data_IF_623091561504
#
_entry.id   IF_623091561504
#
_cell.length_a   1.000
_cell.length_b   1.000
_cell.length_c   1.000
_cell.angle_alpha   90.00
_cell.angle_beta   90.00
_cell.angle_gamma   90.00
#
_symmetry.space_group_name_H-M   'P 1'
#
loop_
_entity.id
_entity.type
_entity.pdbx_description
1 polymer ?
#
# COMPACT_ATOMS: atom_id res chain seq x y z
N UNK A 1 28.18 -23.36 26.61
CA UNK A 1 26.98 -23.00 26.42
C UNK A 1 26.76 -21.85 26.16
N UNK A 2 26.41 -21.56 25.29
CA UNK A 2 26.24 -20.21 24.33
C UNK A 2 24.83 -20.14 24.46
N UNK A 3 24.24 -18.76 25.17
CA UNK A 3 22.79 -18.52 25.17
C UNK A 3 21.91 -18.67 23.87
N UNK A 4 20.59 -18.19 24.60
CA UNK A 4 19.62 -18.08 23.18
C UNK A 4 19.77 -16.90 22.41
N UNK A 5 20.09 -17.07 21.06
CA UNK A 5 20.26 -16.21 20.65
C UNK A 5 19.10 -15.41 20.11
N UNK A 6 18.76 -13.90 20.21
CA UNK A 6 17.96 -12.81 19.93
C UNK A 6 16.50 -13.45 19.12
N UNK A 7 15.55 -13.07 20.12
CA UNK A 7 14.10 -13.05 19.36
C UNK A 7 13.98 -12.30 18.01
N UNK A 8 14.06 -13.12 16.96
CA UNK A 8 14.13 -12.34 15.37
C UNK A 8 12.14 -12.56 15.66
N UNK A 9 11.92 -11.11 15.69
CA UNK A 9 10.12 -11.65 15.48
C UNK A 9 9.57 -11.17 14.05
N UNK A 10 9.45 -12.03 13.74
CA UNK A 10 8.68 -11.58 12.18
C UNK A 10 7.96 -10.77 12.07
N UNK A 11 7.71 -9.68 11.08
CA UNK A 11 6.91 -8.72 10.53
C UNK A 11 6.10 -9.32 9.55
N UNK A 12 4.58 -9.83 10.67
CA UNK A 12 3.61 -10.29 9.57
C UNK A 12 2.57 -9.22 9.05
N UNK A 13 2.88 -8.77 7.82
CA UNK A 13 1.56 -7.99 7.70
C UNK A 13 0.61 -8.97 7.07
N UNK A 14 -1.08 -8.23 7.25
CA UNK A 14 -2.01 -8.95 6.94
C UNK A 14 -2.78 -8.16 6.07
N UNK A 15 -3.21 -8.86 4.77
CA UNK A 15 -4.47 -7.89 4.81
C UNK A 15 -5.83 -7.41 4.88
N UNK A 16 -5.91 -7.85 6.25
CA UNK A 16 -6.99 -7.12 7.47
C UNK A 16 -6.07 -6.00 7.79
N UNK A 17 -5.03 -5.78 8.33
CA UNK A 17 -4.09 -5.04 8.69
C UNK A 17 -4.00 -3.99 7.89
N UNK A 18 -3.58 -3.94 6.57
CA UNK A 18 -3.49 -3.29 5.73
C UNK A 18 -4.91 -2.36 5.47
N UNK A 19 -5.82 -2.96 5.13
CA UNK A 19 -7.41 -2.65 4.99
C UNK A 19 -7.62 -1.53 5.92
N UNK A 20 -7.59 -2.25 7.37
CA UNK A 20 -7.33 -1.33 8.55
C UNK A 20 -6.85 0.27 8.60
N UNK A 21 -5.63 0.42 8.01
CA UNK A 21 -4.98 1.04 7.81
C UNK A 21 -5.40 2.26 6.40
N UNK A 22 -6.07 1.56 5.48
CA UNK A 22 -6.37 2.71 4.50
C UNK A 22 -7.92 2.87 4.81
N UNK A 23 -8.32 2.39 5.52
CA UNK A 23 -10.05 2.83 6.41
C UNK A 23 -9.51 4.43 7.06
N UNK A 24 -8.61 3.84 8.39
CA UNK A 24 -8.15 5.03 8.72
C UNK A 24 -8.20 5.90 8.04
N UNK A 25 -7.36 6.23 6.54
CA UNK A 25 -6.77 6.74 5.77
C UNK A 25 -7.83 7.71 5.44
N UNK A 26 -8.88 6.57 4.76
CA UNK A 26 -10.25 6.86 4.16
C UNK A 26 -11.29 8.00 4.82
N UNK A 27 -11.00 7.90 6.12
CA UNK A 27 -11.94 8.23 7.09
C UNK A 27 -11.13 9.67 7.49
N UNK A 28 -10.02 10.23 7.11
CA UNK A 28 -9.29 10.83 7.49
C UNK A 28 -8.55 11.17 8.84
N UNK A 29 -7.92 10.19 9.63
CA UNK A 29 -8.06 9.46 11.10
C UNK A 29 -6.22 9.40 10.95
N UNK A 30 -5.99 8.70 9.29
CA UNK A 30 -4.48 8.84 9.17
C UNK A 30 -4.55 9.93 8.00
N UNK A 31 -2.93 10.88 8.41
CA UNK A 31 -2.87 11.49 6.83
C UNK A 31 -2.41 10.82 5.96
N UNK A 32 -1.64 11.22 4.68
CA UNK A 32 -1.33 10.52 3.70
C UNK A 32 0.31 10.23 3.89
N UNK A 33 1.27 11.20 4.49
CA UNK A 33 2.25 11.39 4.87
C UNK A 33 2.17 10.05 6.04
N UNK A 34 1.49 9.98 7.31
CA UNK A 34 1.64 9.22 8.61
C UNK A 34 1.39 7.49 8.09
N UNK A 35 0.36 7.37 6.67
CA UNK A 35 0.50 6.11 6.12
C UNK A 35 1.39 5.85 5.33
N UNK A 36 2.13 6.85 4.78
CA UNK A 36 3.20 6.27 3.53
C UNK A 36 5.15 6.04 4.78
N UNK A 37 4.65 7.06 5.48
CA UNK A 37 5.55 6.65 6.84
C UNK A 37 5.63 4.93 7.48
N UNK A 38 4.51 5.03 7.64
CA UNK A 38 4.16 3.62 8.36
C UNK A 38 4.34 2.38 7.75
N UNK A 39 4.31 2.99 5.95
CA UNK A 39 4.40 1.15 4.58
C UNK A 39 5.92 1.51 4.77
N UNK A 40 6.83 2.64 4.46
CA UNK A 40 7.98 2.61 4.26
C UNK A 40 8.89 1.96 5.66
N UNK A 41 8.83 2.45 7.16
CA UNK A 41 9.26 1.71 8.06
C UNK A 41 8.72 -0.01 7.95
N UNK A 42 7.87 -0.57 7.25
CA UNK A 42 7.64 -1.98 7.10
C UNK A 42 8.97 -2.94 6.61
N UNK A 43 9.26 -1.61 5.68
CA UNK A 43 10.01 -2.24 4.09
C UNK A 43 11.65 -1.97 4.88
N UNK A 44 12.22 -1.20 6.25
CA UNK A 44 12.93 -1.24 6.79
C UNK A 44 13.33 -2.83 7.75
N UNK A 45 12.55 -3.60 7.66
CA UNK A 45 12.22 -4.74 8.65
C UNK A 45 13.16 -6.60 7.59
N UNK A 46 13.69 -6.73 8.26
CA UNK A 46 14.73 -7.65 7.63
C UNK A 46 14.15 -8.95 7.49
N UNK A 47 12.95 -9.44 8.34
CA UNK A 47 11.81 -10.34 8.05
C UNK A 47 10.78 -10.13 7.55
N UNK A 48 10.24 -9.31 6.71
CA UNK A 48 9.00 -8.57 6.31
C UNK A 48 8.06 -10.08 5.72
N UNK A 49 6.99 -10.56 6.55
CA UNK A 49 6.14 -11.52 6.22
C UNK A 49 4.76 -11.06 5.26
N UNK A 50 4.55 -11.99 4.74
CA UNK A 50 3.08 -11.37 3.83
C UNK A 50 1.85 -13.22 4.54
N UNK A 51 0.68 -13.08 4.85
CA UNK A 51 -0.01 -13.66 5.13
C UNK A 51 -0.96 -14.75 3.97
N UNK A 52 -0.50 -13.81 3.17
CA UNK A 52 -1.60 -14.14 1.42
C UNK A 52 -0.62 -14.46 0.20
N UNK A 53 0.48 -14.75 0.86
CA UNK A 53 1.62 -15.22 -0.14
C UNK A 53 0.96 -16.48 -1.10
N UNK A 54 0.20 -16.44 -2.28
CA UNK A 54 -0.31 -17.58 -3.16
C UNK A 54 1.25 -18.19 -4.31
N UNK A 55 1.68 -17.82 -4.17
CA UNK A 55 3.32 -18.71 -4.87
C UNK A 55 4.33 -17.48 -4.74
N UNK A 56 5.81 -17.83 -4.99
CA UNK A 56 6.75 -17.50 -4.86
C UNK A 56 6.87 -15.75 -4.76
N UNK A 57 5.93 -15.29 -5.32
CA UNK A 57 5.80 -13.50 -5.75
C UNK A 57 4.67 -12.95 -5.45
N UNK A 58 3.39 -13.62 -5.81
CA UNK A 58 1.80 -13.02 -5.89
C UNK A 58 1.56 -13.22 -3.95
N UNK A 59 1.48 -11.66 -4.02
CA UNK A 59 0.58 -10.92 -2.61
C UNK A 59 0.19 -10.06 -2.83
N UNK A 60 -1.63 -9.89 -2.42
CA UNK A 60 -2.13 -8.36 -2.89
C UNK A 60 -1.79 -7.86 -1.68
N UNK A 61 -1.64 -8.22 -0.49
CA UNK A 61 -1.18 -7.43 0.74
C UNK A 61 0.55 -6.59 0.31
N UNK A 62 1.16 -7.45 -0.45
CA UNK A 62 2.56 -6.76 -0.86
C UNK A 62 2.66 -5.60 -2.12
N UNK A 63 1.81 -6.11 -2.44
CA UNK A 63 1.30 -4.85 -3.64
C UNK A 63 0.79 -4.05 -3.12
N UNK A 64 -0.39 -3.81 -2.46
CA UNK A 64 -0.79 -2.45 -1.76
C UNK A 64 0.19 -1.66 -0.95
N UNK A 65 1.15 -2.76 -0.35
CA UNK A 65 1.50 -2.22 0.90
C UNK A 65 2.67 -1.21 -0.33
N UNK A 66 3.27 -1.89 -1.64
CA UNK A 66 4.14 -1.15 -2.25
C UNK A 66 3.63 0.29 -2.65
N UNK A 67 2.10 -0.13 -3.12
CA UNK A 67 1.58 0.87 -3.62
C UNK A 67 1.28 2.19 -2.77
N UNK A 68 0.97 1.76 -1.28
CA UNK A 68 0.87 2.81 -0.14
C UNK A 68 1.95 3.29 0.37
N UNK A 69 3.20 2.42 0.36
CA UNK A 69 4.54 3.53 0.51
C UNK A 69 5.07 4.42 -0.51
N UNK A 70 4.57 4.67 -1.40
CA UNK A 70 4.66 5.79 -2.72
C UNK A 70 3.01 6.35 -2.95
N UNK A 71 2.22 7.00 -2.29
CA UNK A 71 1.65 7.29 -2.48
C UNK A 71 1.35 8.74 -3.01
N UNK A 72 2.28 9.42 -2.88
CA UNK A 72 2.89 10.69 -3.50
C UNK A 72 3.23 10.41 -4.85
N UNK A 73 3.55 9.27 -5.19
CA UNK A 73 4.45 8.89 -6.66
C UNK A 73 3.17 8.40 -7.13
N UNK A 74 2.19 7.83 -7.08
CA UNK A 74 0.90 7.35 -7.39
C UNK A 74 -0.25 7.94 -7.56
N UNK A 75 0.24 9.46 -6.41
CA UNK A 75 -0.72 10.20 -6.47
C UNK A 75 -2.04 9.61 -5.91
N UNK A 76 -2.23 9.00 -5.41
CA UNK A 76 -3.33 8.04 -4.72
C UNK A 76 -3.78 8.94 -3.34
N UNK A 77 -5.16 8.83 -2.93
CA UNK A 77 -6.14 9.80 -2.67
C UNK A 77 -7.34 8.72 -1.73
N UNK A 78 -7.64 9.41 -0.46
CA UNK A 78 -8.59 8.47 0.45
C UNK A 78 -9.66 7.79 -0.36
N UNK A 79 -10.04 8.63 -1.73
CA UNK A 79 -11.40 8.03 -2.66
C UNK A 79 -10.80 7.05 -3.24
N UNK A 80 -9.50 6.96 -3.43
CA UNK A 80 -9.15 5.47 -4.02
C UNK A 80 -8.98 3.90 -3.92
N UNK A 81 -9.32 4.66 -2.04
CA UNK A 81 -9.55 3.08 -0.69
C UNK A 81 -10.22 1.88 -1.26
N UNK A 82 -11.27 2.27 -1.77
CA UNK A 82 -11.93 1.35 -2.00
C UNK A 82 -11.47 -0.05 -3.16
N UNK A 83 -10.91 0.61 -4.29
CA UNK A 83 -10.53 -0.20 -5.42
C UNK A 83 -8.86 -1.06 -4.78
N UNK A 84 -8.58 -0.64 -3.85
CA UNK A 84 -7.05 -1.34 -2.68
C UNK A 84 -7.91 -2.36 -1.76
N UNK A 85 -9.48 -1.90 -1.57
CA UNK A 85 -9.83 -2.87 -0.49
C UNK A 85 -10.27 -4.08 -1.35
N UNK A 86 -10.99 -3.82 -2.69
CA UNK A 86 -11.66 -5.11 -3.43
C UNK A 86 -10.90 -5.57 -3.78
N UNK A 87 -9.46 -5.41 -3.94
CA UNK A 87 -8.16 -6.46 -4.19
C UNK A 87 -7.69 -7.06 -3.18
N UNK A 88 -7.63 -6.58 -1.72
CA UNK A 88 -7.27 -7.51 -0.67
C UNK A 88 -8.64 -8.54 -0.50
N UNK A 89 -9.93 -7.98 -0.82
CA UNK A 89 -10.82 -8.71 -0.42
C UNK A 89 -11.08 -10.00 -0.92
N UNK A 90 -10.04 -10.12 -2.37
CA UNK A 90 -10.46 -11.18 -3.32
C UNK A 90 -9.63 -12.66 -2.42
N UNK A 91 -10.52 -13.92 -2.74
CA UNK A 91 -10.36 -14.97 -2.21
C UNK A 91 -8.88 -15.62 -2.43
N UNK A 92 -8.21 -16.58 -1.89
CA UNK A 92 -7.06 -17.07 -2.42
C UNK A 92 -7.27 -17.85 -3.31
N UNK A 93 -6.16 -17.73 -4.16
CA UNK A 93 -6.58 -18.61 -5.81
C UNK A 93 -6.82 -17.62 -6.74
N UNK A 94 -6.96 -16.17 -6.73
CA UNK A 94 -7.84 -15.84 -7.34
C UNK A 94 -6.86 -14.26 -7.43
N UNK A 95 -5.44 -14.57 -7.29
CA UNK A 95 -4.66 -13.08 -7.68
C UNK A 95 -4.41 -12.88 -8.93
N UNK A 96 -4.40 -13.61 -10.02
CA UNK A 96 -3.90 -12.97 -11.31
C UNK A 96 -5.52 -12.30 -11.42
N UNK A 97 -6.74 -12.92 -11.65
CA UNK A 97 -8.01 -11.90 -11.90
C UNK A 97 -8.03 -10.88 -11.42
N UNK A 98 -7.85 -11.26 -9.62
CA UNK A 98 -7.76 -10.07 -9.07
C UNK A 98 -7.03 -8.92 -9.32
N UNK A 99 -5.71 -9.16 -9.46
CA UNK A 99 -4.44 -8.15 -9.80
C UNK A 99 -4.73 -7.60 -11.07
N UNK A 100 -5.61 -7.82 -12.53
CA UNK A 100 -6.19 -7.32 -13.30
C UNK A 100 -7.16 -6.60 -13.07
N UNK A 101 -7.92 -6.83 -12.49
CA UNK A 101 -9.00 -5.90 -12.24
C UNK A 101 -8.54 -4.56 -11.29
N UNK A 102 -7.38 -4.58 -10.74
CA UNK A 102 -7.33 -3.96 -9.38
C UNK A 102 -6.19 -2.97 -10.61
N UNK A 103 -5.65 -3.21 -11.56
CA UNK A 103 -5.06 -2.09 -12.69
C UNK A 103 -5.80 -1.45 -13.37
N UNK A 104 -6.76 -2.26 -13.83
CA UNK A 104 -7.31 -1.54 -14.66
C UNK A 104 -8.73 -0.61 -13.86
N UNK A 105 -9.01 -0.86 -12.60
CA UNK A 105 -9.52 0.41 -11.90
C UNK A 105 -8.83 1.32 -11.32
N UNK A 106 -7.51 1.15 -11.36
CA UNK A 106 -6.29 2.26 -11.47
C UNK A 106 -6.01 2.95 -12.32
N UNK A 107 -6.14 2.45 -13.94
CA UNK A 107 -5.80 3.23 -14.88
C UNK A 107 -7.53 4.07 -15.00
N UNK A 108 -8.32 3.98 -14.48
CA UNK A 108 -9.57 4.68 -14.64
C UNK A 108 -9.17 6.08 -13.95
N UNK A 109 -8.18 6.39 -13.42
CA UNK A 109 -8.33 7.13 -12.32
C UNK A 109 -7.42 8.76 -13.55
N UNK A 110 -7.85 9.35 -13.23
CA UNK A 110 -7.30 10.96 -14.45
C UNK A 110 -6.35 11.22 -13.64
N UNK A 111 -5.59 10.74 -13.67
CA UNK A 111 -3.57 11.57 -13.10
C UNK A 111 -3.33 12.91 -13.85
N UNK A 112 -3.96 12.90 -14.76
CA UNK A 112 -3.47 14.34 -15.40
C UNK A 112 -4.32 15.44 -14.19
N UNK A 113 -5.52 15.19 -14.30
CA UNK A 113 -6.20 16.18 -13.66
C UNK A 113 -5.37 16.29 -12.23
N UNK A 114 -5.54 15.35 -11.07
CA UNK A 114 -4.60 14.97 -10.24
C UNK A 114 -2.94 15.75 -9.81
N UNK A 115 -2.28 15.26 -10.70
CA UNK A 115 -0.89 16.34 -10.82
C UNK A 115 -1.08 17.53 -10.81
N UNK A 116 -2.45 18.58 -11.80
CA UNK A 116 -2.78 19.56 -11.19
C UNK A 116 -3.12 19.97 -9.98
N UNK A 117 -4.18 19.60 -9.44
CA UNK A 117 -4.96 19.85 -8.56
C UNK A 117 -3.71 19.39 -7.18
N UNK A 118 -3.13 18.64 -6.86
CA UNK A 118 -1.63 17.96 -6.07
C UNK A 118 -1.29 18.86 -6.14
N UNK A 119 -0.56 19.75 -7.12
CA UNK A 119 0.51 20.41 -7.02
C UNK A 119 0.91 21.42 -6.16
N UNK A 120 2.17 21.34 -5.11
CA UNK A 120 2.16 22.41 -3.72
C UNK A 120 1.50 21.98 -2.90
N UNK A 121 0.80 20.39 -2.75
CA UNK A 121 0.16 19.56 -1.71
C UNK A 121 1.10 18.91 -0.94
N UNK A 122 1.74 19.03 -0.08
CA UNK A 122 2.05 17.82 0.63
C UNK A 122 1.77 16.65 0.79
N UNK A 123 2.13 15.08 0.36
CA UNK A 123 3.40 15.13 0.58
C UNK A 123 3.85 14.93 -1.19
N UNK A 124 2.75 15.29 -1.53
CA UNK A 124 2.69 14.93 -3.93
C UNK A 124 3.77 15.89 -4.13
N UNK A 125 3.48 17.34 -3.47
CA UNK A 125 4.07 18.15 -4.56
C UNK A 125 6.03 17.45 -4.40
N UNK A 126 6.31 16.88 -3.57
CA UNK A 126 7.65 16.59 -4.13
C UNK A 126 7.97 15.84 -5.26
N UNK A 127 7.21 15.08 -5.80
CA UNK A 127 7.51 14.97 -7.39
C UNK A 127 6.36 15.76 -8.63
N UNK A 128 5.90 16.72 -8.19
CA UNK A 128 4.76 17.14 -9.14
C UNK A 128 5.68 18.82 -9.38
N UNK A 129 7.24 18.74 -8.76
CA UNK A 129 7.39 19.91 -9.26
C UNK A 129 8.24 20.20 -10.87
N UNK A 130 7.60 21.89 -11.10
CA UNK A 130 7.91 22.12 -12.01
C UNK A 130 9.61 22.63 -12.97
N UNK A 131 9.45 21.83 -13.97
CA UNK A 131 11.29 21.97 -14.76
C UNK A 131 11.07 23.42 -15.56
#
# INVERSE_FOLDING_TARGET
MSGPTLSESDVLVTRAHLASRLRAWQDGELSAEELMEWAAALFEEELLEFDDVEDEYNSAAKEVLSFVERIDMNLALPEDVPIHLKFLEAPLGEYEDAYEEWLDDLDEIDLDERRQRLRGVPPYARHLRDD
#
